data_IF_237450115864
#
_entry.id   IF_237450115864
#
_cell.length_a   1.000
_cell.length_b   1.000
_cell.length_c   1.000
_cell.angle_alpha   90.00
_cell.angle_beta   90.00
_cell.angle_gamma   90.00
#
_symmetry.space_group_name_H-M   'P 1'
#
loop_
_entity.id
_entity.type
_entity.pdbx_description
1 polymer ?
#
# COMPACT_ATOMS: atom_id res chain seq x y z
N UNK A 1 -10.06 12.09 17.51
CA UNK A 1 -10.88 11.18 17.11
C UNK A 1 -11.07 10.61 17.83
N UNK A 2 -10.77 9.10 17.71
CA UNK A 2 -10.73 8.12 18.41
C UNK A 2 -10.51 8.04 20.11
N UNK A 3 -10.08 9.22 20.76
CA UNK A 3 -10.25 9.40 21.90
C UNK A 3 -11.50 9.91 22.35
N UNK A 4 -12.16 10.58 21.58
CA UNK A 4 -13.44 11.67 21.59
C UNK A 4 -14.05 10.06 21.78
N UNK A 5 -14.38 9.20 20.88
CA UNK A 5 -15.43 8.48 21.12
C UNK A 5 -14.91 7.49 22.20
N UNK A 6 -14.05 7.38 22.54
CA UNK A 6 -13.83 6.51 23.74
C UNK A 6 -14.52 7.50 24.87
N UNK A 7 -13.85 8.55 25.34
CA UNK A 7 -14.56 9.76 26.37
C UNK A 7 -16.28 9.72 26.32
N UNK A 8 -16.94 9.07 25.10
CA UNK A 8 -18.06 8.95 25.15
C UNK A 8 -18.81 7.96 25.30
N UNK A 9 -17.93 7.19 25.39
CA UNK A 9 -18.55 5.58 25.42
C UNK A 9 -19.03 4.84 24.06
N UNK A 10 -18.26 5.85 22.86
CA UNK A 10 -18.88 4.83 21.68
C UNK A 10 -17.46 3.93 20.90
N UNK A 11 -17.60 3.20 20.76
CA UNK A 11 -16.85 2.03 20.23
C UNK A 11 -15.90 2.39 18.56
N UNK A 12 -15.22 2.71 18.70
CA UNK A 12 -14.51 3.03 17.60
C UNK A 12 -14.02 1.77 16.30
N UNK A 13 -14.55 1.71 15.24
CA UNK A 13 -14.16 0.49 14.37
C UNK A 13 -12.53 1.06 13.93
N UNK A 14 -11.73 0.17 14.83
CA UNK A 14 -10.51 0.46 14.06
C UNK A 14 -9.30 -0.02 15.37
N UNK A 15 -8.07 0.28 15.17
CA UNK A 15 -7.43 -0.11 15.87
C UNK A 15 -7.47 1.35 16.92
N UNK A 16 -7.05 1.21 18.31
CA UNK A 16 -6.87 2.07 19.64
C UNK A 16 -6.03 3.35 18.96
N UNK A 17 -6.33 4.63 20.10
CA UNK A 17 -5.55 5.49 20.24
C UNK A 17 -3.98 5.73 20.16
N UNK A 18 -3.95 4.34 20.94
CA UNK A 18 -2.13 4.71 21.35
C UNK A 18 -1.55 3.95 19.85
N UNK A 19 -2.22 2.88 19.35
CA UNK A 19 -1.63 2.36 18.41
C UNK A 19 -1.61 3.22 16.78
N UNK A 20 -2.68 4.40 16.66
CA UNK A 20 -2.82 4.86 15.45
C UNK A 20 -1.83 6.00 16.00
N UNK A 21 -1.63 6.64 17.40
CA UNK A 21 -0.25 7.07 17.65
C UNK A 21 0.81 6.51 17.09
N UNK A 22 0.90 5.43 17.48
CA UNK A 22 2.55 5.24 17.57
C UNK A 22 2.92 4.86 15.70
N UNK A 23 2.24 3.97 14.81
CA UNK A 23 2.09 4.10 13.66
C UNK A 23 2.16 5.62 12.28
N UNK A 24 1.29 6.10 13.10
CA UNK A 24 1.39 7.83 12.56
C UNK A 24 2.29 8.43 12.86
N UNK A 25 3.16 8.03 13.85
CA UNK A 25 4.93 8.61 13.79
C UNK A 25 5.62 7.69 13.42
N UNK A 26 6.37 8.20 12.26
CA UNK A 26 7.70 7.39 11.26
C UNK A 26 8.44 7.33 11.89
N UNK A 27 8.93 8.02 13.33
CA UNK A 27 10.25 7.94 14.07
C UNK A 27 9.79 6.85 14.72
N UNK A 28 8.58 6.46 16.00
CA UNK A 28 8.23 5.97 16.42
C UNK A 28 8.31 4.32 16.11
N UNK A 29 7.23 4.25 15.01
CA UNK A 29 7.30 3.23 13.89
C UNK A 29 8.76 2.38 13.66
N UNK A 30 9.47 3.59 13.38
CA UNK A 30 11.02 3.08 13.19
C UNK A 30 11.71 2.53 14.58
N UNK A 31 12.07 3.31 15.44
CA UNK A 31 12.26 2.88 17.05
C UNK A 31 11.78 1.56 17.25
N UNK A 32 10.19 0.67 16.55
CA UNK A 32 9.34 -0.15 16.84
C UNK A 32 10.13 -1.48 16.23
N UNK A 33 10.25 -0.86 15.02
CA UNK A 33 10.99 -1.83 14.04
C UNK A 33 12.46 -2.35 14.68
N UNK A 34 13.07 -1.23 14.94
CA UNK A 34 14.36 -1.70 15.54
C UNK A 34 14.80 -2.57 17.12
N UNK A 35 13.79 -2.20 17.99
CA UNK A 35 13.22 -2.82 18.84
C UNK A 35 12.96 -4.33 18.63
N UNK A 36 12.44 -4.87 17.72
CA UNK A 36 11.70 -6.17 17.05
C UNK A 36 13.30 -6.50 16.41
N UNK A 37 14.36 -5.87 15.83
CA UNK A 37 15.16 -6.33 15.25
C UNK A 37 14.63 -7.03 13.27
N UNK A 38 13.66 -5.82 13.41
CA UNK A 38 13.55 -5.24 11.67
C UNK A 38 14.25 -4.23 11.18
N UNK A 39 14.79 -5.16 9.81
CA UNK A 39 15.77 -4.28 9.13
C UNK A 39 14.86 -2.96 8.59
N UNK A 40 15.82 -1.81 8.81
CA UNK A 40 15.47 -0.40 8.18
C UNK A 40 16.17 -0.13 6.79
N UNK A 41 15.54 0.98 6.37
CA UNK A 41 16.44 1.91 5.20
C UNK A 41 17.21 2.64 5.68
N UNK A 42 19.04 2.66 5.57
CA UNK A 42 19.53 3.56 6.14
C UNK A 42 19.14 4.95 5.85
N UNK A 43 18.97 5.89 6.96
CA UNK A 43 19.07 7.16 6.51
C UNK A 43 19.31 8.15 7.80
N UNK A 44 18.72 9.24 7.33
CA UNK A 44 18.73 10.30 8.21
C UNK A 44 18.80 10.07 9.83
N UNK A 45 18.72 10.33 11.02
CA UNK A 45 17.28 10.44 11.96
C UNK A 45 16.43 11.21 12.10
N UNK A 46 16.54 12.32 11.50
CA UNK A 46 15.72 13.11 10.99
C UNK A 46 15.85 14.10 10.24
N UNK A 47 15.19 15.68 10.08
CA UNK A 47 15.31 16.55 9.10
C UNK A 47 16.93 16.95 9.48
N UNK A 48 17.39 16.92 7.96
CA UNK A 48 18.32 17.20 7.81
C UNK A 48 18.66 18.49 6.83
N UNK A 49 19.57 19.38 6.90
CA UNK A 49 20.30 20.83 6.16
C UNK A 49 20.71 19.82 4.65
N UNK A 50 20.49 20.90 3.73
CA UNK A 50 21.24 20.34 2.13
C UNK A 50 22.64 20.19 2.29
N UNK A 51 23.20 20.52 3.15
CA UNK A 51 24.88 20.45 3.26
C UNK A 51 24.69 18.64 3.57
N UNK A 52 24.08 18.34 4.87
CA UNK A 52 23.79 16.88 5.42
C UNK A 52 23.62 16.25 4.59
N UNK A 53 22.28 16.70 3.73
CA UNK A 53 21.63 15.87 2.77
C UNK A 53 23.04 15.10 1.60
N UNK A 54 23.60 16.34 1.14
CA UNK A 54 24.67 15.65 0.43
C UNK A 54 25.96 15.07 0.65
N UNK A 55 26.57 14.77 2.16
CA UNK A 55 27.51 14.31 2.71
C UNK A 55 26.57 13.12 3.10
N UNK A 56 25.25 12.78 3.17
CA UNK A 56 24.90 11.37 3.03
C UNK A 56 24.96 11.07 2.06
N UNK A 57 24.57 11.34 0.63
CA UNK A 57 24.63 11.06 -0.39
C UNK A 57 26.11 10.57 -1.15
N UNK A 58 26.75 11.63 -1.15
CA UNK A 58 28.16 11.25 -1.34
C UNK A 58 28.39 9.71 -0.75
N UNK A 59 28.07 9.32 1.09
CA UNK A 59 28.20 8.65 1.55
C UNK A 59 27.62 7.27 0.68
N UNK A 60 26.39 7.05 -0.02
CA UNK A 60 25.86 5.81 -0.51
C UNK A 60 26.66 5.18 -1.58
N UNK A 61 27.61 5.61 -2.32
CA UNK A 61 28.47 5.19 -2.97
C UNK A 61 28.09 4.72 -4.32
N UNK A 62 27.19 5.61 -4.82
CA UNK A 62 26.38 5.80 -6.26
C UNK A 62 25.29 5.24 -6.13
N UNK A 63 24.96 4.70 -4.68
CA UNK A 63 23.18 4.50 -5.39
C UNK A 63 22.11 4.65 -4.84
N UNK A 64 22.31 6.56 -4.77
CA UNK A 64 21.12 7.37 -5.07
C UNK A 64 20.45 7.60 -3.22
N UNK A 65 19.84 8.35 -2.98
CA UNK A 65 18.77 8.43 -1.75
C UNK A 65 17.78 9.11 -2.16
N UNK A 66 16.50 8.83 -1.33
CA UNK A 66 15.14 9.18 -1.70
C UNK A 66 15.23 10.63 -0.46
N UNK A 67 14.58 11.82 -1.35
CA UNK A 67 14.52 12.95 0.10
C UNK A 67 12.71 13.01 0.17
N UNK A 68 13.07 12.92 1.46
CA UNK A 68 11.32 12.52 2.25
C UNK A 68 11.04 13.52 2.89
N UNK A 69 9.80 14.08 2.59
CA UNK A 69 8.71 15.13 3.45
C UNK A 69 8.81 14.28 5.11
N UNK A 70 9.06 15.09 5.94
CA UNK A 70 8.77 14.65 7.57
C UNK A 70 7.41 13.86 8.01
N UNK A 71 6.63 15.19 7.27
CA UNK A 71 5.47 15.03 7.47
C UNK A 71 4.01 14.21 6.46
N UNK A 72 5.17 14.03 5.30
CA UNK A 72 4.38 13.10 4.29
C UNK A 72 4.33 11.80 4.43
N UNK A 73 3.33 11.47 3.71
CA UNK A 73 2.52 10.60 3.61
C UNK A 73 2.14 9.96 1.64
N UNK A 74 1.70 8.88 1.53
CA UNK A 74 1.31 8.30 0.67
C UNK A 74 1.85 8.91 -0.68
N UNK A 75 3.27 8.42 -0.90
CA UNK A 75 3.59 9.07 -2.00
C UNK A 75 4.33 10.67 -1.98
N UNK A 76 3.26 11.22 -0.91
CA UNK A 76 3.97 12.71 -1.56
C UNK A 76 4.90 13.54 -0.96
N UNK A 77 5.82 14.64 -0.96
CA UNK A 77 6.79 15.02 -0.36
C UNK A 77 7.40 14.12 -0.59
N UNK A 78 8.03 13.48 -1.77
CA UNK A 78 9.34 12.05 -2.06
C UNK A 78 9.74 12.25 -3.40
N UNK A 79 11.26 12.09 -3.52
CA UNK A 79 11.99 12.31 -4.60
C UNK A 79 13.08 11.62 -4.55
N UNK A 80 13.23 10.60 -5.43
CA UNK A 80 14.48 9.83 -5.76
C UNK A 80 15.74 10.91 -6.52
N UNK A 81 16.75 10.68 -6.50
CA UNK A 81 17.93 11.19 -7.11
C UNK A 81 19.17 10.74 -6.83
N UNK A 82 19.55 9.99 -8.44
CA UNK A 82 20.37 9.70 -8.52
C UNK A 82 21.72 10.12 -9.15
N UNK A 83 21.61 11.72 -9.21
CA UNK A 83 22.52 12.39 -9.67
C UNK A 83 22.69 13.51 -8.30
N UNK A 84 23.74 13.69 -7.64
CA UNK A 84 24.46 14.94 -6.96
C UNK A 84 24.18 15.87 -7.08
N UNK A 85 24.05 16.18 -8.56
CA UNK A 85 23.75 18.10 -9.95
C UNK A 85 21.99 17.95 -8.60
N UNK A 86 21.52 16.67 -9.34
CA UNK A 86 20.14 16.70 -8.67
C UNK A 86 19.53 17.23 -7.51
N UNK A 87 19.92 17.07 -6.60
CA UNK A 87 19.81 17.14 -4.59
C UNK A 87 19.27 18.26 -4.49
N UNK A 88 19.96 19.36 -4.96
CA UNK A 88 19.48 21.07 -4.11
C UNK A 88 17.98 21.06 -4.54
N UNK A 89 18.01 20.65 -6.16
CA UNK A 89 16.91 20.94 -6.67
C UNK A 89 15.69 20.21 -5.66
N UNK A 90 15.20 18.63 -5.93
CA UNK A 90 14.96 17.75 -5.04
C UNK A 90 14.57 18.32 -3.72
N UNK A 91 15.55 18.72 -2.90
CA UNK A 91 15.33 18.95 -1.46
C UNK A 91 14.81 20.03 -1.43
N UNK A 92 14.70 21.68 -2.25
CA UNK A 92 13.92 22.31 -2.26
C UNK A 92 12.56 22.14 -2.34
N UNK A 93 12.15 21.76 -3.65
CA UNK A 93 11.04 21.20 -3.89
C UNK A 93 10.49 20.11 -2.82
N UNK A 94 10.74 19.05 -1.82
CA UNK A 94 10.54 18.43 -1.04
C UNK A 94 10.25 19.62 0.81
N UNK A 95 10.92 20.18 0.79
CA UNK A 95 10.56 21.62 1.71
C UNK A 95 9.72 21.72 1.02
N UNK A 96 9.20 22.59 0.12
CA UNK A 96 8.36 23.54 -0.53
C UNK A 96 7.11 22.32 -0.23
N UNK A 97 6.79 21.43 -1.04
CA UNK A 97 5.45 20.80 -0.74
C UNK A 97 5.25 20.14 0.43
N UNK A 98 6.26 19.92 1.70
CA UNK A 98 5.80 19.50 2.93
C UNK A 98 5.41 21.19 3.88
N UNK A 99 5.93 21.96 3.26
CA UNK A 99 5.26 23.07 4.20
C UNK A 99 3.91 23.74 3.40
N UNK A 100 3.61 23.38 2.17
CA UNK A 100 2.28 23.76 1.50
C UNK A 100 1.62 22.41 1.53
N UNK A 101 1.72 21.37 2.05
CA UNK A 101 0.65 19.95 2.22
C UNK A 101 0.73 19.56 3.67
N UNK A 102 1.29 20.18 4.56
CA UNK A 102 1.49 19.48 6.20
C UNK A 102 2.00 20.74 6.98
N UNK A 103 1.65 21.53 6.44
CA UNK A 103 2.24 22.88 7.38
C UNK A 103 3.89 22.57 8.49
N UNK A 104 5.23 21.63 7.58
CA UNK A 104 5.80 21.61 8.49
C UNK A 104 7.11 21.42 7.72
N UNK A 105 8.21 22.57 7.96
CA UNK A 105 9.09 22.61 7.44
C UNK A 105 10.34 21.62 8.06
N UNK A 106 10.68 20.21 7.25
CA UNK A 106 11.68 19.32 7.13
C UNK A 106 11.66 18.04 6.45
N UNK A 107 13.02 17.68 6.12
CA UNK A 107 12.92 16.39 5.10
C UNK A 107 14.22 15.78 5.61
N UNK A 108 14.20 14.57 5.43
CA UNK A 108 15.02 13.62 5.60
C UNK A 108 15.45 12.53 4.45
N UNK A 109 16.76 12.13 4.48
CA UNK A 109 17.00 11.52 3.81
C UNK A 109 17.59 9.82 4.02
N UNK A 110 16.70 9.01 3.15
CA UNK A 110 17.10 7.52 3.24
C UNK A 110 17.89 6.75 1.64
N UNK A 111 18.76 6.00 1.68
CA UNK A 111 19.70 5.12 0.69
C UNK A 111 18.30 4.83 -0.15
N UNK A 112 18.62 5.40 -1.65
CA UNK A 112 17.53 4.69 -2.45
C UNK A 112 17.92 2.52 -2.97
N UNK A 113 16.51 2.23 -2.84
CA UNK A 113 16.60 0.94 -3.40
C UNK A 113 16.02 0.96 -4.49
N UNK A 114 16.78 0.84 -5.95
CA UNK A 114 16.83 0.78 -6.80
C UNK A 114 15.62 -0.23 -7.52
N UNK A 115 15.61 -0.90 -7.07
CA UNK A 115 15.34 -2.25 -7.75
C UNK A 115 14.17 -2.75 -6.82
N UNK A 116 13.54 -2.05 -5.79
CA UNK A 116 12.22 -2.61 -4.46
C UNK A 116 11.35 -2.55 -5.31
N UNK A 117 10.63 -4.13 -4.46
CA UNK A 117 9.57 -4.20 -4.80
C UNK A 117 8.47 -3.98 -3.65
N UNK A 118 7.47 -3.38 -3.67
CA UNK A 118 6.56 -3.38 -2.13
C UNK A 118 5.71 -4.61 -2.02
N UNK A 119 5.93 -4.63 -1.28
CA UNK A 119 5.34 -6.29 -0.51
C UNK A 119 4.96 -5.83 0.72
N UNK A 120 3.79 -5.91 0.84
CA UNK A 120 3.15 -5.49 2.26
C UNK A 120 2.30 -6.85 3.20
N UNK A 121 2.31 -6.88 4.11
CA UNK A 121 1.92 -7.76 5.02
C UNK A 121 0.55 -7.24 6.22
N UNK A 122 -0.57 -7.87 5.89
CA UNK A 122 -2.01 -7.63 6.25
C UNK A 122 -2.40 -8.56 7.65
N UNK A 123 -2.40 -7.35 8.54
CA UNK A 123 -2.51 -8.13 10.15
C UNK A 123 -3.64 -7.97 10.30
N UNK A 124 -4.36 -9.00 11.89
CA UNK A 124 -5.50 -8.83 11.91
C UNK A 124 -5.12 -9.21 13.39
N UNK A 125 -5.15 -8.16 14.58
CA UNK A 125 -5.27 -8.46 16.21
C UNK A 125 -6.45 -8.28 16.53
N UNK A 126 -6.75 -8.81 17.81
CA UNK A 126 -7.70 -8.91 18.87
C UNK A 126 -7.11 -8.01 20.01
N UNK A 127 -5.70 -7.56 20.26
CA UNK A 127 -4.87 -7.05 21.37
C UNK A 127 -4.61 -8.27 22.52
N UNK A 128 -4.60 -9.45 22.40
CA UNK A 128 -3.98 -10.42 22.83
C UNK A 128 -3.30 -11.58 21.79
N UNK A 129 -3.62 -11.91 20.35
CA UNK A 129 -3.25 -12.52 19.46
C UNK A 129 -2.85 -12.00 18.35
N UNK A 130 -2.42 -12.35 17.14
CA UNK A 130 -1.54 -11.56 16.35
C UNK A 130 -1.83 -12.51 15.19
N UNK A 131 -2.36 -12.32 14.25
CA UNK A 131 -1.99 -13.16 12.65
C UNK A 131 -1.68 -12.64 11.58
N UNK A 132 -1.49 -13.13 10.56
CA UNK A 132 -0.96 -12.59 8.73
C UNK A 132 -1.94 -13.17 8.32
N UNK A 133 -3.02 -12.40 7.77
CA UNK A 133 -3.27 -13.07 6.22
C UNK A 133 -2.89 -13.19 5.07
N UNK A 134 -1.70 -12.83 4.78
CA UNK A 134 -0.60 -12.91 3.79
C UNK A 134 -0.24 -11.80 3.26
N UNK A 135 0.29 -11.80 2.34
CA UNK A 135 0.89 -10.79 1.78
C UNK A 135 0.19 -10.55 0.42
N UNK A 136 0.29 -9.14 0.21
CA UNK A 136 0.11 -8.49 -1.22
C UNK A 136 1.21 -7.61 -1.72
N UNK A 137 1.45 -7.97 -3.05
CA UNK A 137 2.36 -7.02 -3.86
C UNK A 137 2.09 -5.84 -4.68
N UNK A 138 2.53 -4.64 -4.10
CA UNK A 138 1.98 -3.38 -4.53
C UNK A 138 2.97 -2.55 -5.35
N UNK A 139 3.97 -3.17 -6.36
CA UNK A 139 4.81 -2.44 -7.02
C UNK A 139 4.58 -1.97 -7.78
N UNK A 140 3.41 -2.38 -8.68
CA UNK A 140 3.04 -1.39 -9.96
C UNK A 140 2.23 -0.46 -9.61
N UNK A 141 2.73 0.59 -9.73
CA UNK A 141 2.59 2.49 -8.82
C UNK A 141 2.91 3.36 -10.39
N UNK A 142 2.36 4.43 -10.14
CA UNK A 142 2.64 5.56 -10.77
C UNK A 142 3.07 6.59 -9.49
N UNK A 143 4.04 7.22 -9.40
CA UNK A 143 5.03 8.00 -8.71
C UNK A 143 3.90 7.79 -7.38
N UNK A 144 4.46 6.25 -6.59
CA UNK A 144 3.79 6.14 -5.56
C UNK A 144 2.63 5.82 -5.66
N UNK A 145 1.56 5.74 -6.28
CA UNK A 145 0.24 5.67 -6.31
C UNK A 145 0.28 4.37 -6.81
N UNK A 146 -0.52 3.23 -6.17
CA UNK A 146 -0.63 1.65 -6.69
C UNK A 146 -1.92 2.13 -7.31
N UNK A 147 -1.35 1.36 -8.72
CA UNK A 147 -2.46 0.80 -9.18
C UNK A 147 -2.81 -0.36 -9.72
N UNK A 148 -2.30 -1.25 -9.24
CA UNK A 148 -2.52 -2.82 -9.49
C UNK A 148 -1.68 -3.44 -8.30
N UNK A 149 -2.96 -4.18 -7.54
CA UNK A 149 -1.98 -4.73 -6.32
C UNK A 149 -2.73 -6.45 -6.87
N UNK A 150 -1.87 -7.16 -5.97
CA UNK A 150 -1.61 -9.00 -6.17
C UNK A 150 -1.64 -9.64 -4.85
N UNK A 151 -2.15 -10.61 -4.81
CA UNK A 151 -2.08 -11.54 -3.92
C UNK A 151 -2.53 -12.97 -4.47
N UNK A 152 -1.73 -13.69 -3.75
CA UNK A 152 -0.27 -13.42 -2.84
C UNK A 152 0.95 -12.94 -4.33
N UNK A 153 1.62 -12.89 -3.68
CA UNK A 153 2.62 -12.46 -4.43
C UNK A 153 3.66 -13.54 -5.19
N UNK A 154 3.67 -13.17 -6.64
CA UNK A 154 3.61 -14.48 -8.03
C UNK A 154 5.37 -14.30 -7.86
N UNK A 155 5.79 -14.15 -7.47
CA UNK A 155 7.16 -14.21 -7.60
C UNK A 155 8.02 -13.38 -6.17
N UNK A 156 7.66 -13.74 -5.15
CA UNK A 156 8.41 -13.38 -4.13
C UNK A 156 8.59 -14.73 -3.01
N UNK A 157 9.90 -15.07 -3.15
CA UNK A 157 10.85 -16.32 -2.41
C UNK A 157 9.83 -16.85 -1.16
N UNK A 158 9.80 -17.83 -0.96
CA UNK A 158 9.10 -18.52 0.51
C UNK A 158 10.34 -18.21 1.61
N UNK A 159 11.65 -18.25 1.15
CA UNK A 159 12.48 -17.49 2.44
C UNK A 159 11.95 -15.90 2.87
N UNK A 160 11.72 -14.89 1.57
CA UNK A 160 11.36 -14.08 2.11
C UNK A 160 10.15 -13.38 2.40
N UNK A 161 9.27 -14.53 2.20
CA UNK A 161 7.42 -14.07 2.31
C UNK A 161 7.78 -14.10 4.00
N UNK A 162 8.38 -15.69 4.38
CA UNK A 162 8.54 -15.95 5.81
C UNK A 162 9.33 -14.79 6.82
N UNK A 163 10.27 -14.84 6.27
CA UNK A 163 11.25 -13.35 7.54
C UNK A 163 10.06 -12.12 6.90
N UNK A 164 10.09 -11.24 6.30
CA UNK A 164 9.04 -10.22 6.38
C UNK A 164 7.54 -10.56 7.04
N UNK A 165 7.18 -11.90 7.06
CA UNK A 165 5.86 -11.97 7.55
C UNK A 165 5.95 -12.17 9.33
N UNK A 166 6.77 -13.06 9.77
CA UNK A 166 7.42 -12.97 10.87
C UNK A 166 7.80 -11.59 11.40
N UNK A 167 8.09 -10.37 10.78
CA UNK A 167 9.33 -9.33 11.53
C UNK A 167 7.70 -8.52 11.49
N UNK A 168 6.64 -8.31 10.40
CA UNK A 168 5.36 -8.21 10.86
C UNK A 168 4.53 -8.57 12.16
N UNK A 169 4.63 -9.54 12.37
CA UNK A 169 3.93 -10.36 13.94
C UNK A 169 4.71 -9.99 14.63
N UNK A 170 6.23 -9.67 14.68
CA UNK A 170 7.11 -9.14 15.54
C UNK A 170 6.26 -7.90 15.87
N UNK A 171 6.66 -6.99 15.20
CA UNK A 171 5.95 -5.56 15.54
C UNK A 171 4.86 -5.20 15.93
N UNK A 172 3.61 -6.35 15.49
CA UNK A 172 2.35 -6.39 15.97
C UNK A 172 2.21 -7.20 17.50
N UNK A 173 2.86 -8.55 17.69
CA UNK A 173 2.60 -8.50 18.88
C UNK A 173 3.48 -8.03 19.91
N UNK A 174 4.49 -7.40 19.84
CA UNK A 174 5.57 -6.22 20.27
C UNK A 174 4.14 -5.21 21.58
N UNK A 175 3.32 -4.45 20.32
CA UNK A 175 2.51 -3.90 21.25
C UNK A 175 1.02 -4.26 21.38
N UNK A 176 0.78 -5.59 21.24
CA UNK A 176 -0.62 -6.18 21.63
C UNK A 176 -1.51 -5.52 20.23
N UNK A 177 -1.59 -5.43 19.10
CA UNK A 177 -2.22 -5.01 18.16
C UNK A 177 -3.41 -4.92 18.29
N UNK A 178 -4.32 -4.56 17.75
CA UNK A 178 -5.90 -4.43 17.80
C UNK A 178 -6.36 -4.03 16.54
N UNK A 179 -7.53 -4.91 16.10
CA UNK A 179 -7.81 -4.25 14.60
C UNK A 179 -7.36 -4.86 13.28
N UNK A 180 -7.46 -4.75 12.28
CA UNK A 180 -6.86 -4.33 10.87
C UNK A 180 -5.73 -3.88 11.06
N UNK A 181 -4.69 -3.88 10.04
CA UNK A 181 -3.52 -3.20 9.81
C UNK A 181 -2.82 -4.03 8.70
N UNK A 182 -2.04 -2.94 8.07
CA UNK A 182 -1.28 -3.41 7.01
C UNK A 182 0.47 -2.96 7.00
N UNK A 183 1.53 -3.83 7.02
CA UNK A 183 2.92 -3.65 7.70
C UNK A 183 3.44 -3.43 5.82
N UNK A 184 3.94 -2.20 5.30
CA UNK A 184 4.85 -2.24 4.21
C UNK A 184 5.99 -2.63 4.29
N UNK A 185 6.92 -3.36 3.09
CA UNK A 185 8.16 -3.62 3.14
C UNK A 185 8.72 -3.37 1.77
N UNK A 186 9.72 -2.54 1.84
CA UNK A 186 10.69 -2.75 0.14
C UNK A 186 11.70 -4.08 -0.17
N UNK A 187 11.35 -4.55 -1.03
CA UNK A 187 12.04 -5.87 -1.63
C UNK A 187 12.52 -5.50 -2.92
N UNK A 188 14.18 -6.36 -2.40
CA UNK A 188 15.53 -6.49 -3.33
C UNK A 188 16.32 -7.47 -3.09
N UNK A 189 15.51 -8.97 -3.80
CA UNK A 189 15.87 -10.38 -4.07
C UNK A 189 17.05 -10.26 -4.63
N UNK A 190 17.29 -9.33 -5.63
CA UNK A 190 19.16 -9.06 -6.15
C UNK A 190 20.32 -8.55 -4.81
N UNK A 191 19.23 -7.85 -3.41
CA UNK A 191 20.60 -7.39 -2.76
C UNK A 191 20.95 -8.56 -1.48
N UNK A 192 22.11 -8.70 -1.59
CA UNK A 192 23.32 -9.57 -0.79
C UNK A 192 22.63 -8.84 0.84
N UNK A 193 22.97 -7.68 0.92
CA UNK A 193 23.07 -6.86 2.36
C UNK A 193 21.57 -6.25 2.67
N UNK A 194 21.26 -6.13 1.91
CA UNK A 194 19.91 -5.64 2.53
C UNK A 194 18.57 -6.25 1.70
N UNK A 195 17.99 -7.57 1.63
CA UNK A 195 17.45 -8.02 0.78
C UNK A 195 15.81 -7.61 0.99
N UNK A 196 15.71 -7.14 2.36
CA UNK A 196 14.39 -5.80 2.24
C UNK A 196 14.20 -5.39 3.80
N UNK A 197 13.61 -4.44 3.37
CA UNK A 197 13.66 -3.48 4.88
C UNK A 197 11.90 -3.03 5.03
N UNK A 198 11.68 -2.97 6.12
CA UNK A 198 10.37 -1.97 6.62
C UNK A 198 10.36 -0.43 6.34
N UNK A 199 9.38 -0.11 5.88
CA UNK A 199 9.19 1.44 5.95
C UNK A 199 7.81 2.09 6.44
N UNK A 200 6.76 1.23 6.52
CA UNK A 200 5.63 2.28 7.16
C UNK A 200 4.62 0.84 8.14
N UNK A 201 3.84 1.18 8.59
CA UNK A 201 2.65 0.65 8.79
C UNK A 201 1.44 1.61 8.61
N UNK A 202 0.42 0.80 8.39
CA UNK A 202 -0.98 1.34 8.00
C UNK A 202 -1.58 0.89 8.82
N UNK A 203 -2.22 1.94 10.17
CA UNK A 203 -3.06 1.18 11.12
C UNK A 203 -4.33 0.88 10.96
N UNK A 204 -5.30 0.58 9.62
CA UNK A 204 -6.66 0.96 9.18
C UNK A 204 -6.65 -0.31 8.42
N UNK A 205 -7.53 -0.52 7.63
CA UNK A 205 -8.16 -0.77 6.41
C UNK A 205 -7.30 0.04 5.45
N UNK A 206 -7.18 -0.95 4.05
CA UNK A 206 -6.74 -0.09 2.66
C UNK A 206 -7.53 -0.63 2.00
N UNK A 207 -7.25 -0.01 0.65
CA UNK A 207 -8.07 -0.12 -0.80
C UNK A 207 -8.32 -1.47 -0.95
N UNK A 208 -6.84 -1.84 -1.07
CA UNK A 208 -6.28 -3.23 -1.36
C UNK A 208 -6.63 -4.62 -0.82
N UNK A 209 -7.50 -4.37 0.48
CA UNK A 209 -7.59 -5.91 1.21
C UNK A 209 -8.66 -6.86 0.40
N UNK A 210 -9.30 -6.33 -0.49
CA UNK A 210 -10.07 -6.84 -1.62
C UNK A 210 -9.26 -8.27 -1.86
N UNK A 211 -8.11 -8.01 -2.56
CA UNK A 211 -7.51 -8.96 -3.15
C UNK A 211 -6.81 -10.14 -2.06
N UNK A 212 -6.85 -9.88 -0.97
CA UNK A 212 -6.57 -10.59 0.27
C UNK A 212 -8.00 -11.82 0.90
N UNK A 213 -9.02 -10.70 0.83
CA UNK A 213 -10.32 -11.21 0.82
C UNK A 213 -10.44 -12.19 0.00
N UNK A 214 -10.15 -12.12 -1.35
CA UNK A 214 -10.88 -13.08 -2.77
C UNK A 214 -9.58 -14.49 -2.32
N UNK A 215 -8.23 -14.46 -1.86
CA UNK A 215 -7.79 -15.39 -1.88
C UNK A 215 -7.73 -16.46 -0.40
N UNK A 216 -7.89 -15.51 0.10
CA UNK A 216 -8.66 -16.22 1.78
C UNK A 216 -9.88 -16.56 2.13
N UNK A 217 -11.41 -16.07 1.31
CA UNK A 217 -12.30 -16.20 1.45
C UNK A 217 -12.96 -15.88 3.06
N UNK A 218 -12.08 -14.93 3.33
CA UNK A 218 -12.21 -14.05 4.55
C UNK A 218 -13.04 -12.67 4.11
N UNK A 219 -14.16 -12.05 5.04
CA UNK A 219 -14.72 -10.78 5.08
C UNK A 219 -13.65 -9.89 5.96
N UNK A 220 -12.77 -9.04 5.37
CA UNK A 220 -12.19 -8.13 6.95
C UNK A 220 -12.68 -7.25 7.22
N UNK A 221 -13.61 -6.55 6.59
CA UNK A 221 -14.49 -5.76 7.20
C UNK A 221 -14.95 -6.41 8.20
N UNK A 222 -16.10 -7.82 8.14
CA UNK A 222 -16.98 -8.26 9.07
C UNK A 222 -16.07 -8.46 10.40
N UNK A 223 -14.66 -9.02 10.02
CA UNK A 223 -13.92 -9.41 10.90
C UNK A 223 -13.31 -8.25 11.98
N UNK A 224 -12.94 -6.99 11.11
CA UNK A 224 -13.37 -5.44 11.65
C UNK A 224 -14.04 -5.30 12.87
N UNK A 225 -14.97 -5.22 11.83
CA UNK A 225 -16.23 -5.12 13.42
C UNK A 225 -16.60 -6.23 14.52
N UNK A 226 -16.48 -7.42 14.08
CA UNK A 226 -16.16 -8.31 15.24
C UNK A 226 -15.31 -8.16 15.90
N UNK A 227 -14.13 -7.62 16.11
CA UNK A 227 -13.08 -7.33 16.83
C UNK A 227 -13.09 -6.11 17.53
N UNK A 228 -13.94 -5.08 16.55
CA UNK A 228 -14.51 -3.93 17.69
C UNK A 228 -15.71 -4.24 18.43
N UNK A 229 -16.33 -5.25 18.65
CA UNK A 229 -17.26 -5.79 19.40
C UNK A 229 -16.88 -6.60 20.55
N UNK A 230 -15.46 -6.67 20.57
CA UNK A 230 -14.85 -7.62 21.44
C UNK A 230 -14.72 -9.25 21.22
N UNK A 231 -15.16 -9.69 20.44
CA UNK A 231 -14.61 -10.93 19.57
C UNK A 231 -13.32 -11.18 19.88
N UNK A 232 -12.58 -12.06 20.46
CA UNK A 232 -11.87 -13.20 20.26
C UNK A 232 -11.10 -13.48 18.60
N UNK A 233 -10.09 -13.70 17.96
CA UNK A 233 -9.79 -14.24 17.05
C UNK A 233 -10.19 -15.97 17.23
N UNK A 234 -9.72 -16.64 18.19
CA UNK A 234 -10.46 -18.03 18.40
C UNK A 234 -11.94 -18.06 19.18
N UNK A 235 -13.00 -16.80 19.07
CA UNK A 235 -13.92 -16.61 18.95
C UNK A 235 -14.63 -16.63 17.60
N UNK A 236 -13.42 -16.01 16.58
CA UNK A 236 -13.96 -15.87 15.41
C UNK A 236 -13.93 -17.24 14.25
N UNK A 237 -13.32 -18.34 14.71
CA UNK A 237 -12.47 -19.41 14.14
C UNK A 237 -11.19 -19.30 13.46
N UNK A 238 -10.58 -18.40 14.14
CA UNK A 238 -9.57 -18.44 13.62
C UNK A 238 -8.29 -17.79 14.59
N UNK A 239 -7.17 -19.20 14.18
CA UNK A 239 -5.86 -19.96 14.76
C UNK A 239 -4.86 -19.11 14.42
N UNK A 240 -4.20 -18.37 15.39
CA UNK A 240 -3.09 -17.23 14.43
C UNK A 240 -1.61 -18.32 14.33
N UNK A 241 -1.67 -19.72 14.90
CA UNK A 241 -0.89 -20.59 14.42
C UNK A 241 -0.98 -21.47 13.05
N UNK A 242 -2.51 -21.50 12.41
CA UNK A 242 -2.92 -22.55 11.37
C UNK A 242 -3.58 -20.83 10.71
N UNK A 243 -3.20 -20.08 9.93
CA UNK A 243 -3.67 -18.63 8.85
C UNK A 243 -4.40 -19.83 8.28
N UNK A 244 -5.26 -18.78 7.45
CA UNK A 244 -5.75 -19.35 5.98
C UNK A 244 -5.14 -19.13 4.99
N UNK A 245 -4.77 -20.46 4.16
CA UNK A 245 -4.11 -20.62 3.50
C UNK A 245 -4.68 -19.84 2.06
N UNK A 246 -3.90 -19.10 1.31
CA UNK A 246 -4.51 -18.49 0.69
C UNK A 246 -4.72 -19.62 -0.89
N UNK A 247 -5.51 -19.19 -1.43
CA UNK A 247 -6.32 -20.17 -2.69
C UNK A 247 -6.61 -19.43 -4.32
N UNK A 248 -5.07 -19.77 -4.93
CA UNK A 248 -5.10 -19.43 -5.94
C UNK A 248 -4.19 -17.99 -6.51
N UNK A 249 -4.78 -17.16 -7.20
CA UNK A 249 -4.57 -15.44 -7.06
C UNK A 249 -5.73 -14.81 -7.26
N UNK A 250 -5.19 -13.49 -6.72
CA UNK A 250 -6.23 -12.27 -7.37
C UNK A 250 -5.76 -10.73 -7.75
N UNK A 251 -6.18 -10.24 -8.71
CA UNK A 251 -5.47 -8.77 -9.45
C UNK A 251 -6.74 -7.85 -9.34
N UNK A 252 -6.35 -6.70 -8.01
CA UNK A 252 -6.80 -5.78 -7.78
C UNK A 252 -6.58 -4.31 -9.25
N UNK A 253 -7.33 -4.24 -9.73
CA UNK A 253 -6.99 -2.84 -10.94
C UNK A 253 -8.18 -1.71 -10.42
N UNK A 254 -7.13 -0.70 -10.07
CA UNK A 254 -7.75 0.76 -9.79
C UNK A 254 -8.09 1.51 -11.03
N UNK A 255 -9.53 1.43 -10.90
CA UNK A 255 -10.33 2.42 -12.28
C UNK A 255 -10.22 3.55 -12.01
N UNK A 256 -9.43 4.55 -12.55
CA UNK A 256 -9.23 6.26 -11.92
C UNK A 256 -9.79 6.80 -12.83
N UNK A 257 -10.85 7.85 -12.88
CA UNK A 257 -10.87 9.53 -13.21
C UNK A 257 -9.49 10.22 -13.27
N UNK A 258 -8.78 9.86 -14.45
CA UNK A 258 -8.00 10.68 -14.71
C UNK A 258 -7.64 10.87 -16.08
N UNK A 259 -6.85 11.66 -16.62
CA UNK A 259 -5.91 12.08 -17.45
C UNK A 259 -4.36 11.77 -17.32
N UNK A 260 -4.22 11.16 -18.24
CA UNK A 260 -2.10 10.88 -17.95
C UNK A 260 -1.80 12.48 -19.26
N UNK A 261 -1.22 13.27 -18.84
CA UNK A 261 -0.26 14.13 -19.60
C UNK A 261 1.02 13.15 -20.09
N UNK A 262 1.53 13.36 -20.71
CA UNK A 262 3.27 13.28 -21.53
C UNK A 262 4.15 13.44 -20.37
N UNK A 263 3.93 13.96 -19.51
CA UNK A 263 5.11 13.63 -18.39
C UNK A 263 4.70 12.80 -17.40
N UNK A 264 3.72 11.81 -17.86
CA UNK A 264 3.43 11.25 -16.81
C UNK A 264 2.62 11.79 -15.38
N UNK A 265 2.27 13.00 -15.33
CA UNK A 265 1.42 13.13 -14.57
C UNK A 265 -0.12 12.63 -14.69
N UNK A 266 -0.91 12.61 -13.67
CA UNK A 266 -2.28 12.38 -13.74
C UNK A 266 -3.11 14.01 -13.37
N UNK A 267 -4.19 14.36 -13.92
CA UNK A 267 -4.60 15.23 -13.61
C UNK A 267 -6.45 14.53 -13.41
N UNK A 268 -6.92 14.61 -11.99
CA UNK A 268 -8.53 14.87 -12.02
C UNK A 268 -9.37 14.79 -13.36
N UNK A 269 -9.89 13.53 -14.05
CA UNK A 269 -10.97 13.76 -14.71
C UNK A 269 -12.20 14.44 -14.70
N UNK A 270 -12.81 15.09 -15.08
CA UNK A 270 -13.85 15.81 -14.97
C UNK A 270 -14.93 15.33 -15.68
N UNK A 271 -16.40 15.57 -15.37
CA UNK A 271 -17.73 15.31 -16.49
C UNK A 271 -18.27 14.71 -16.10
N UNK A 272 -19.82 13.73 -16.49
CA UNK A 272 -20.99 13.14 -16.30
C UNK A 272 -20.18 11.80 -17.76
N UNK A 273 -20.45 10.61 -16.42
CA UNK A 273 -20.45 9.36 -16.97
C UNK A 273 -21.39 8.75 -17.86
N UNK A 274 -21.35 8.98 -19.54
CA UNK A 274 -21.94 9.30 -20.06
C UNK A 274 -22.67 7.31 -20.45
N UNK A 275 -21.77 6.35 -19.91
CA UNK A 275 -21.73 5.01 -19.74
C UNK A 275 -20.66 4.18 -18.91
N UNK A 276 -21.08 3.37 -18.02
CA UNK A 276 -20.59 3.09 -17.15
C UNK A 276 -20.84 1.73 -16.78
N UNK A 277 -20.19 0.59 -17.93
CA UNK A 277 -20.60 -0.67 -18.19
C UNK A 277 -19.06 -1.26 -17.76
N UNK A 278 -19.35 -2.26 -16.46
CA UNK A 278 -18.41 -2.97 -16.32
C UNK A 278 -18.22 -4.15 -15.77
N UNK A 279 -17.46 -5.33 -15.23
CA UNK A 279 -17.33 -6.60 -16.09
C UNK A 279 -18.16 -7.01 -14.89
N UNK A 280 -18.67 -8.56 -15.33
CA UNK A 280 -19.44 -9.45 -14.02
C UNK A 280 -19.29 -11.04 -14.28
N UNK A 281 -19.09 -11.98 -13.38
CA UNK A 281 -19.19 -13.08 -13.81
C UNK A 281 -18.82 -14.21 -12.33
N UNK A 282 -18.32 -15.36 -12.82
CA UNK A 282 -16.64 -16.26 -11.90
C UNK A 282 -15.97 -15.54 -12.11
N UNK A 283 -15.26 -15.10 -10.46
CA UNK A 283 -13.74 -15.12 -10.19
C UNK A 283 -13.69 -13.28 -11.02
N UNK A 284 -15.35 -12.03 -11.01
CA UNK A 284 -14.76 -10.97 -11.31
C UNK A 284 -15.55 -10.31 -10.09
N UNK A 285 -14.82 -9.57 -9.37
CA UNK A 285 -15.71 -8.59 -8.18
C UNK A 285 -15.16 -7.84 -8.67
N UNK A 286 -16.51 -6.22 -8.29
CA UNK A 286 -16.25 -4.85 -9.04
C UNK A 286 -16.88 -3.79 -7.35
N UNK A 287 -16.21 -2.98 -6.49
CA UNK A 287 -15.99 -2.56 -5.65
C UNK A 287 -16.38 -1.03 -6.17
N UNK A 288 -17.41 -0.12 -6.46
CA UNK A 288 -17.15 1.07 -7.41
C UNK A 288 -18.23 2.11 -6.87
N UNK A 289 -18.36 3.16 -6.69
CA UNK A 289 -19.60 4.31 -6.37
C UNK A 289 -19.96 4.99 -7.66
N UNK A 290 -19.14 4.75 -8.60
CA UNK A 290 -19.69 5.19 -10.13
C UNK A 290 -20.88 4.37 -10.53
N UNK A 291 -21.62 5.05 -11.40
CA UNK A 291 -22.77 4.56 -12.11
C UNK A 291 -22.82 5.65 -13.59
N UNK A 292 -23.54 5.00 -14.37
CA UNK A 292 -24.33 6.30 -15.49
C UNK A 292 -25.04 7.19 -15.27
N UNK A 293 -24.66 8.58 -15.34
CA UNK A 293 -25.16 9.52 -15.08
C UNK A 293 -24.81 10.87 -13.69
N UNK A 294 -23.75 9.73 -13.34
CA UNK A 294 -22.92 10.33 -12.18
C UNK A 294 -21.96 11.46 -12.38
N UNK A 295 -21.60 12.23 -11.92
CA UNK A 295 -20.74 13.10 -12.00
C UNK A 295 -19.64 12.85 -10.95
N UNK A 296 -18.19 12.36 -11.07
CA UNK A 296 -17.32 11.94 -9.95
C UNK A 296 -16.53 13.54 -10.04
N UNK A 297 -16.42 13.94 -8.35
CA UNK A 297 -15.71 15.19 -7.48
C UNK A 297 -14.40 15.10 -7.75
N UNK A 298 -13.51 16.30 -8.36
CA UNK A 298 -12.53 16.50 -8.77
C UNK A 298 -11.58 16.64 -7.53
N UNK A 299 -12.96 16.62 -6.00
CA UNK A 299 -11.71 17.33 -4.71
C UNK A 299 -11.34 16.30 -3.50
N UNK A 300 -12.18 15.35 -4.34
CA UNK A 300 -11.96 13.75 -3.46
C UNK A 300 -10.74 13.06 -4.42
N UNK A 301 -10.44 11.58 -3.88
CA UNK A 301 -10.17 10.46 -4.96
C UNK A 301 -10.33 10.37 -6.44
N UNK A 302 -9.37 10.24 -7.40
CA UNK A 302 -9.95 9.84 -8.40
C UNK A 302 -10.50 8.27 -8.77
N UNK A 303 -10.68 7.54 -7.69
CA UNK A 303 -10.84 6.04 -7.64
C UNK A 303 -12.13 5.96 -8.18
N UNK A 304 -12.40 5.66 -9.44
CA UNK A 304 -13.62 5.72 -9.48
C UNK A 304 -14.51 3.70 -9.25
N UNK A 305 -13.55 2.63 -9.42
CA UNK A 305 -13.71 1.28 -9.42
C UNK A 305 -12.64 0.16 -9.52
N UNK A 306 -12.60 -0.22 -8.10
CA UNK A 306 -11.58 -1.36 -7.85
C UNK A 306 -12.38 -2.69 -8.91
N UNK A 307 -11.61 -2.56 -9.99
CA UNK A 307 -11.54 -3.81 -11.04
C UNK A 307 -10.97 -5.64 -10.18
N UNK A 308 -11.61 -6.11 -9.54
CA UNK A 308 -10.09 -7.77 -8.05
C UNK A 308 -11.21 -8.88 -9.62
N UNK A 309 -9.85 -9.10 -10.01
CA UNK A 309 -10.19 -10.76 -10.74
C UNK A 309 -9.66 -11.59 -9.75
N UNK A 310 -10.14 -13.00 -9.65
CA UNK A 310 -9.44 -14.22 -8.78
C UNK A 310 -9.93 -15.29 -9.58
N UNK A 311 -8.70 -16.31 -9.50
CA UNK A 311 -8.52 -17.52 -9.77
C UNK A 311 -8.24 -18.48 -8.89
N UNK A 312 -8.85 -19.28 -8.71
CA UNK A 312 -8.60 -20.67 -8.08
C UNK A 312 -7.03 -21.60 -8.50
N UNK A 313 -6.60 -21.35 -9.45
CA UNK A 313 -5.63 -22.17 -10.04
C UNK A 313 -4.31 -21.67 -9.53
N UNK A 314 -3.17 -22.40 -9.34
CA UNK A 314 -2.01 -22.19 -9.03
C UNK A 314 -1.00 -21.52 -9.45
N UNK A 315 -1.75 -21.17 -11.16
CA UNK A 315 -1.19 -20.52 -12.12
C UNK A 315 -1.26 -19.21 -12.29
N UNK A 316 -0.48 -18.06 -12.23
CA UNK A 316 -0.33 -16.56 -12.03
C UNK A 316 -1.61 -16.36 -13.07
N UNK A 317 -0.47 -16.98 -14.60
CA UNK A 317 -1.14 -16.53 -15.88
C UNK A 317 -2.81 -16.48 -16.06
N UNK A 318 -3.39 -17.38 -15.19
CA UNK A 318 -5.14 -17.48 -15.24
C UNK A 318 -5.58 -16.53 -14.77
N UNK A 319 -4.66 -15.82 -13.86
CA UNK A 319 -5.42 -14.99 -13.26
C UNK A 319 -5.85 -13.28 -13.99
N UNK A 320 -4.39 -13.29 -14.39
CA UNK A 320 -3.69 -12.51 -15.70
C UNK A 320 -4.34 -12.27 -16.87
N UNK A 321 -5.00 -13.46 -17.54
CA UNK A 321 -5.88 -13.58 -18.33
C UNK A 321 -7.00 -13.20 -18.44
N UNK A 322 -7.50 -13.60 -17.11
CA UNK A 322 -8.74 -13.11 -16.33
C UNK A 322 -8.81 -11.37 -16.01
N UNK A 323 -7.92 -10.78 -15.76
CA UNK A 323 -8.00 -9.33 -15.69
C UNK A 323 -8.02 -8.88 -17.20
N UNK A 324 -7.21 -9.11 -18.48
CA UNK A 324 -6.76 -9.00 -19.68
C UNK A 324 -8.64 -8.44 -19.76
N UNK A 325 -9.26 -9.87 -19.76
CA UNK A 325 -10.42 -10.39 -20.36
C UNK A 325 -11.49 -9.14 -19.77
N UNK A 326 -11.10 -8.91 -18.98
CA UNK A 326 -12.29 -7.83 -17.54
C UNK A 326 -12.09 -6.32 -18.01
N UNK A 327 -10.96 -6.19 -18.33
CA UNK A 327 -10.59 -5.03 -18.91
C UNK A 327 -10.91 -4.39 -19.72
N UNK A 328 -11.02 -5.40 -21.08
CA UNK A 328 -11.38 -5.32 -22.35
C UNK A 328 -13.41 -5.54 -22.41
N UNK A 329 -13.82 -6.04 -21.38
CA UNK A 329 -15.17 -5.98 -21.24
C UNK A 329 -15.60 -4.88 -20.31
N UNK A 330 -14.54 -3.44 -19.60
CA UNK A 330 -15.39 -2.36 -19.58
C UNK A 330 -15.38 -1.27 -20.64
N UNK A 331 -16.48 -0.49 -20.24
CA UNK A 331 -17.23 0.33 -21.39
C UNK A 331 -17.28 2.11 -20.43
N UNK A 332 -16.78 2.63 -20.21
CA UNK A 332 -16.75 3.97 -19.70
C UNK A 332 -16.62 4.89 -20.23
N UNK A 333 -17.46 6.09 -20.67
CA UNK A 333 -17.64 7.07 -21.15
C UNK A 333 -17.82 8.22 -20.38
N UNK A 334 -17.60 9.61 -21.26
CA UNK A 334 -17.77 10.76 -20.33
C UNK A 334 -16.99 11.57 -19.79
N UNK A 335 -15.74 10.70 -18.97
CA UNK A 335 -15.03 11.12 -18.24
C UNK A 335 -14.05 10.50 -18.47
N UNK A 336 -12.60 10.61 -18.51
CA UNK A 336 -11.34 10.20 -18.98
C UNK A 336 -11.12 9.38 -17.72
N UNK A 337 -10.50 8.17 -18.23
CA UNK A 337 -10.15 7.29 -17.38
C UNK A 337 -8.67 6.67 -17.59
N UNK A 338 -7.61 5.69 -17.00
CA UNK A 338 -6.40 5.27 -16.95
C UNK A 338 -6.60 3.59 -16.87
N UNK A 339 -7.97 3.63 -17.96
CA UNK A 339 -8.11 2.29 -18.42
C UNK A 339 -6.93 1.83 -19.60
N UNK A 340 -7.07 2.29 -20.48
CA UNK A 340 -5.72 2.40 -21.47
C UNK A 340 -4.76 1.72 -20.76
N UNK A 341 -4.11 2.48 -19.60
CA UNK A 341 -2.80 2.30 -18.85
C UNK A 341 -2.86 0.95 -18.50
N UNK A 342 -3.83 0.46 -17.74
CA UNK A 342 -4.39 -0.56 -17.14
C UNK A 342 -4.20 -1.73 -18.39
N UNK A 343 -4.81 -1.49 -19.29
CA UNK A 343 -4.95 -2.19 -20.42
C UNK A 343 -3.19 -2.32 -21.11
N UNK A 344 -2.46 -1.69 -21.30
CA UNK A 344 -1.60 -1.84 -21.02
C UNK A 344 -0.26 -2.36 -20.61
N UNK A 345 -0.43 -1.82 -19.68
CA UNK A 345 0.31 -2.95 -18.24
C UNK A 345 0.05 -4.35 -17.94
N UNK A 346 -1.09 -4.62 -18.19
CA UNK A 346 -1.71 -6.42 -18.11
C UNK A 346 -1.72 -6.99 -19.51
N UNK A 347 -1.35 -6.32 -20.68
CA UNK A 347 -0.88 -6.85 -21.83
C UNK A 347 0.68 -6.67 -22.24
N UNK A 348 1.84 -6.81 -21.06
CA UNK A 348 2.98 -7.13 -21.09
C UNK A 348 3.00 -8.27 -20.89
N UNK A 349 4.33 -8.98 -21.56
CA UNK A 349 4.93 -10.30 -21.18
C UNK A 349 5.18 -10.14 -19.70
N UNK A 350 5.93 -9.37 -19.29
CA UNK A 350 6.64 -9.36 -17.95
C UNK A 350 5.22 -9.30 -17.10
N UNK A 351 3.95 -9.43 -17.45
CA UNK A 351 2.78 -9.11 -16.26
C UNK A 351 2.58 -10.82 -16.22
N UNK A 352 2.59 -11.65 -16.92
CA UNK A 352 2.59 -13.12 -16.88
C UNK A 352 3.73 -13.97 -16.02
#
# INVERSE_FOLDING_TARGET
FVRACAEAGLTFIGPDAAHLALFGDKAAARTLAERCGVPLMPGSAGAVTLEEAQAFFAAQNGAGVMVKAIGGGGGRGMRAVLQAADLPEAYARCVSEARAAFGVEGVYVERLMLHARHIEIQILGDGKAVMSLGERECSLQRRFQKLVEIAPSPSLSEKLRHEITQAALAMARDVGYRSLGTFEFLVDEGSSELPWVFIEANPRLQVEHTVTEEVTGLDLVQLQVAVAAGRSLSSLGLDPQAPPASTGYAIQLRINAETLGADGQARPGTGMLAQFDLPSGPGVRVDTHGYAGATPSPHYDTLLAKLVVSSRSPVFADAARRARRALDECRITGVPTNLALLQAIVSRKEFD
#
